data_IF_107462257265
#
_entry.id   IF_107462257265
#
_cell.length_a   1.000
_cell.length_b   1.000
_cell.length_c   1.000
_cell.angle_alpha   90.00
_cell.angle_beta   90.00
_cell.angle_gamma   90.00
#
_symmetry.space_group_name_H-M   'P 1'
#
loop_
_entity.id
_entity.type
_entity.pdbx_description
1 polymer ?
#
# COMPACT_ATOMS: atom_id res chain seq x y z
N UNK A 1 -6.05 0.97 -24.99
CA UNK A 1 -6.14 2.37 -24.10
C UNK A 1 -6.85 1.71 -22.86
N UNK A 2 -6.17 2.21 -21.80
CA UNK A 2 -6.60 1.94 -20.55
C UNK A 2 -7.78 2.42 -19.98
N UNK A 3 -8.67 2.67 -19.69
CA UNK A 3 -10.10 3.39 -19.58
C UNK A 3 -9.34 4.57 -18.75
N UNK A 4 -10.04 5.75 -18.87
CA UNK A 4 -9.80 6.73 -17.91
C UNK A 4 -10.57 6.64 -16.78
N UNK A 5 -10.01 6.14 -15.90
CA UNK A 5 -10.37 5.83 -14.66
C UNK A 5 -10.84 6.67 -14.06
N UNK A 6 -12.26 6.68 -12.96
CA UNK A 6 -12.70 7.49 -12.00
C UNK A 6 -12.03 7.92 -11.32
N UNK A 7 -12.05 9.77 -11.14
CA UNK A 7 -10.73 10.45 -10.24
C UNK A 7 -11.61 10.63 -8.89
N UNK A 8 -11.40 10.92 -7.60
CA UNK A 8 -11.42 11.20 -6.72
C UNK A 8 -10.62 11.88 -5.75
N UNK A 9 -10.74 12.62 -5.60
CA UNK A 9 -10.28 13.90 -3.95
C UNK A 9 -10.88 13.74 -2.84
N UNK A 10 -10.19 13.62 -2.25
CA UNK A 10 -10.29 13.24 -0.58
C UNK A 10 -9.52 13.75 0.10
N UNK A 11 -9.98 15.06 1.51
CA UNK A 11 -9.38 15.32 2.08
C UNK A 11 -9.06 14.53 3.98
N UNK A 12 -7.98 14.08 3.64
CA UNK A 12 -7.55 13.73 5.00
C UNK A 12 -6.93 14.37 6.26
N UNK A 13 -7.78 14.29 7.17
CA UNK A 13 -7.21 15.57 8.05
C UNK A 13 -5.75 15.55 9.17
N UNK A 14 -5.78 14.01 9.53
CA UNK A 14 -4.37 13.61 10.04
C UNK A 14 -4.52 12.02 9.56
N UNK A 15 -3.68 11.66 10.83
CA UNK A 15 -3.58 10.30 10.59
C UNK A 15 -4.59 9.24 11.15
N UNK A 16 -5.58 9.38 11.72
CA UNK A 16 -6.51 8.93 12.45
C UNK A 16 -7.31 8.71 10.88
N UNK A 17 -7.79 9.86 9.93
CA UNK A 17 -8.54 9.31 8.86
C UNK A 17 -7.69 9.26 8.03
N UNK A 18 -6.29 9.00 7.92
CA UNK A 18 -5.90 7.91 6.81
C UNK A 18 -5.77 6.62 6.99
N UNK A 19 -5.60 6.84 8.55
CA UNK A 19 -6.09 5.04 8.87
C UNK A 19 -7.46 4.25 8.87
N UNK A 20 -8.27 5.16 8.91
CA UNK A 20 -9.58 4.96 8.93
C UNK A 20 -9.98 4.93 7.24
N UNK A 21 -9.51 5.30 6.65
CA UNK A 21 -9.39 5.53 4.97
C UNK A 21 -8.93 4.05 4.66
N UNK A 22 -7.62 4.17 4.52
CA UNK A 22 -7.32 2.51 4.63
C UNK A 22 -8.08 1.39 5.05
N UNK A 23 -8.55 1.28 6.11
CA UNK A 23 -9.78 0.30 6.84
C UNK A 23 -10.94 0.13 5.85
N UNK A 24 -11.51 1.02 5.47
CA UNK A 24 -12.40 1.07 4.58
C UNK A 24 -12.27 0.40 3.08
N UNK A 25 -10.63 0.90 2.23
CA UNK A 25 -9.80 0.33 1.66
C UNK A 25 -10.04 -1.42 1.46
N UNK A 26 -9.70 -1.60 2.86
CA UNK A 26 -9.59 -3.19 3.13
C UNK A 26 -10.50 -3.92 2.60
N UNK A 27 -12.27 -3.20 2.92
CA UNK A 27 -12.88 -4.30 2.77
C UNK A 27 -13.64 -4.34 1.02
N UNK A 28 -12.76 -3.54 -0.02
CA UNK A 28 -12.42 -3.68 -0.99
C UNK A 28 -11.82 -4.79 -1.88
N UNK A 29 -11.12 -5.46 -0.89
CA UNK A 29 -9.83 -6.16 -1.69
C UNK A 29 -10.47 -7.14 -2.00
N UNK A 30 -9.69 -8.01 -3.10
CA UNK A 30 -9.45 -9.19 -3.85
C UNK A 30 -8.83 -9.63 -4.46
N UNK A 31 -8.48 -11.14 -4.46
CA UNK A 31 -7.39 -11.53 -5.42
C UNK A 31 -6.92 -11.07 -6.64
N UNK A 32 -5.79 -10.39 -6.79
CA UNK A 32 -5.02 -9.99 -7.88
C UNK A 32 -5.41 -8.40 -8.33
N UNK A 33 -6.06 -7.50 -7.17
CA UNK A 33 -6.15 -6.08 -7.00
C UNK A 33 -4.67 -5.89 -7.05
N UNK A 34 -3.85 -4.94 -7.65
CA UNK A 34 -2.68 -3.98 -7.67
C UNK A 34 -3.28 -2.29 -7.31
N UNK A 35 -2.21 -2.40 -6.00
CA UNK A 35 -2.73 -0.53 -5.70
C UNK A 35 -1.49 -0.16 -5.87
N UNK A 36 -1.43 1.45 -6.89
CA UNK A 36 -0.28 2.26 -6.59
C UNK A 36 -0.22 3.27 -6.19
N UNK A 37 0.41 3.78 -4.68
CA UNK A 37 0.78 4.26 -3.71
C UNK A 37 1.83 5.21 -4.29
N UNK A 38 1.49 6.27 -5.01
CA UNK A 38 2.25 7.78 -5.43
C UNK A 38 2.34 9.05 -4.62
N UNK A 39 3.27 9.83 -4.15
CA UNK A 39 3.88 10.43 -3.02
C UNK A 39 4.88 11.13 -2.35
N UNK A 40 5.30 11.83 -2.30
CA UNK A 40 6.35 12.46 -1.86
C UNK A 40 7.13 11.57 -0.24
N UNK A 41 8.28 12.02 0.17
CA UNK A 41 8.78 11.21 1.23
C UNK A 41 7.81 11.73 2.31
N UNK A 42 7.17 11.05 3.23
CA UNK A 42 6.52 11.32 4.18
C UNK A 42 4.93 12.24 3.82
N UNK A 43 4.14 11.46 2.88
CA UNK A 43 3.12 12.28 2.38
C UNK A 43 2.17 10.66 2.78
N UNK A 44 2.16 10.03 3.57
CA UNK A 44 1.67 9.02 4.54
C UNK A 44 1.26 7.70 3.39
N UNK A 45 1.88 7.64 2.77
CA UNK A 45 2.20 6.21 1.82
C UNK A 45 1.80 4.73 3.13
N UNK A 46 3.02 5.07 3.71
CA UNK A 46 3.25 3.82 4.85
C UNK A 46 2.15 4.01 5.84
N UNK A 47 1.64 4.93 6.00
CA UNK A 47 0.33 5.14 7.25
C UNK A 47 -0.76 4.90 6.46
N UNK A 48 -1.22 4.66 4.92
CA UNK A 48 -2.10 4.31 4.60
C UNK A 48 -2.70 3.16 4.43
N UNK A 49 -1.11 2.28 3.98
CA UNK A 49 -1.13 0.51 3.95
C UNK A 49 -1.30 0.44 5.24
N UNK A 50 -0.48 0.79 6.40
CA UNK A 50 -1.29 0.50 7.97
C UNK A 50 -2.81 0.13 8.08
N UNK A 51 -3.25 1.47 7.29
CA UNK A 51 -4.69 1.59 7.87
C UNK A 51 -5.02 0.12 6.95
N UNK A 52 -4.56 -0.56 5.88
CA UNK A 52 -5.05 -1.64 4.98
C UNK A 52 -4.94 -2.69 5.89
N UNK A 53 -3.63 -2.55 6.12
CA UNK A 53 -3.76 -3.76 7.20
C UNK A 53 -4.31 -4.14 8.36
N UNK A 54 -4.35 -2.92 8.99
CA UNK A 54 -4.98 -3.08 9.98
C UNK A 54 -6.75 -3.36 9.65
N UNK A 55 -7.64 -2.82 8.74
CA UNK A 55 -8.98 -3.07 8.23
C UNK A 55 -9.09 -4.63 7.93
N UNK A 56 -7.59 -5.32 7.99
CA UNK A 56 -7.49 -6.51 7.56
C UNK A 56 -7.69 -7.45 8.82
N UNK A 57 -7.85 -6.70 9.91
CA UNK A 57 -7.13 -7.21 11.18
C UNK A 57 -5.54 -7.50 11.71
N UNK A 58 -4.63 -7.44 10.33
CA UNK A 58 -3.28 -7.43 11.39
C UNK A 58 -3.08 -6.54 12.15
N UNK A 59 -2.44 -7.32 13.52
CA UNK A 59 -2.15 -6.69 14.85
C UNK A 59 -0.96 -6.52 14.74
N UNK A 60 0.22 -7.16 14.04
CA UNK A 60 1.94 -6.63 13.70
C UNK A 60 2.27 -5.44 13.88
N UNK A 61 3.64 -5.48 13.52
CA UNK A 61 4.25 -3.86 13.41
C UNK A 61 4.14 -3.98 12.00
N UNK A 62 3.81 -2.75 11.34
CA UNK A 62 3.70 -2.53 9.74
C UNK A 62 4.66 -1.46 9.83
N UNK A 63 5.63 -2.00 9.19
CA UNK A 63 6.95 -0.69 8.42
C UNK A 63 7.47 -1.11 7.49
N UNK A 64 7.76 0.39 6.42
CA UNK A 64 8.15 0.27 5.59
C UNK A 64 9.38 -0.70 5.03
N UNK A 65 9.06 -1.75 3.89
CA UNK A 65 10.02 -2.80 3.65
C UNK A 65 11.36 -2.05 3.20
N UNK A 66 11.92 -1.19 3.42
CA UNK A 66 13.03 -0.05 2.91
C UNK A 66 13.85 -0.77 2.60
N UNK A 67 14.53 -1.94 3.47
CA UNK A 67 15.61 -2.73 3.28
C UNK A 67 14.94 -4.08 2.44
N UNK A 68 14.11 -4.59 2.98
CA UNK A 68 13.88 -6.22 2.63
C UNK A 68 13.04 -6.24 0.65
N UNK A 69 12.53 -4.87 0.46
CA UNK A 69 11.70 -4.84 -1.05
C UNK A 69 10.35 -5.40 -0.69
N UNK A 70 9.75 -6.69 -0.27
CA UNK A 70 8.40 -6.85 0.29
C UNK A 70 8.76 -7.59 1.75
N UNK A 71 7.47 -7.16 1.83
CA UNK A 71 7.11 -7.75 3.09
C UNK A 71 5.68 -8.20 3.02
N UNK A 72 5.31 -9.45 2.77
CA UNK A 72 4.08 -10.23 3.01
C UNK A 72 3.39 -10.60 3.97
N UNK A 73 2.15 -10.62 4.29
CA UNK A 73 0.81 -10.63 5.32
C UNK A 73 -0.09 -11.79 5.03
N UNK A 74 0.10 -12.65 5.35
CA UNK A 74 -0.82 -13.87 5.56
C UNK A 74 -2.50 -13.87 6.10
N UNK A 75 -3.13 -13.88 5.34
CA UNK A 75 -4.75 -13.83 5.92
C UNK A 75 -5.01 -14.66 5.53
N UNK A 76 -6.55 -15.45 6.10
CA UNK A 76 -6.94 -16.40 6.33
C UNK A 76 -7.71 -16.57 4.69
N UNK A 77 -8.24 -15.55 3.66
CA UNK A 77 -8.35 -15.41 2.86
C UNK A 77 -7.72 -14.67 2.03
N UNK A 78 -6.20 -14.01 1.76
CA UNK A 78 -5.81 -13.03 0.86
C UNK A 78 -4.09 -13.08 1.20
N UNK A 79 -3.31 -13.20 0.27
CA UNK A 79 -1.85 -12.61 0.53
C UNK A 79 -1.67 -11.23 0.22
N UNK A 80 -1.33 -10.21 0.97
CA UNK A 80 -0.94 -9.08 0.38
C UNK A 80 0.55 -9.16 0.45
N UNK A 81 1.00 -8.22 -0.51
CA UNK A 81 2.47 -7.99 -0.66
C UNK A 81 2.50 -6.65 -0.32
N UNK A 82 3.81 -6.05 0.38
CA UNK A 82 3.70 -4.67 0.08
C UNK A 82 4.85 -4.49 0.20
N UNK A 83 5.14 -3.64 -0.73
CA UNK A 83 6.33 -2.99 -1.89
C UNK A 83 6.80 -1.84 -1.99
N UNK A 84 8.13 -1.26 -1.34
CA UNK A 84 8.33 0.16 -0.80
C UNK A 84 9.48 0.11 -2.13
N UNK A 85 9.42 0.89 -2.94
CA UNK A 85 10.05 1.08 -3.93
C UNK A 85 10.83 1.91 -3.87
N UNK A 86 10.75 2.95 -2.91
CA UNK A 86 11.34 4.46 -2.46
C UNK A 86 13.05 4.50 -2.86
N UNK A 87 13.96 3.11 -2.95
CA UNK A 87 15.04 3.62 -3.02
C UNK A 87 15.30 3.28 -4.50
N UNK A 88 14.66 3.23 -5.54
CA UNK A 88 15.16 2.47 -6.99
C UNK A 88 14.95 3.95 -7.38
N UNK A 89 16.03 4.75 -7.34
CA UNK A 89 15.89 6.33 -8.44
C UNK A 89 16.52 5.71 -9.67
N UNK A 90 16.36 4.05 -10.13
CA UNK A 90 16.17 3.87 -11.62
C UNK A 90 15.80 3.05 -12.05
N UNK A 91 14.77 2.96 -13.04
CA UNK A 91 13.86 1.83 -13.82
C UNK A 91 14.54 0.57 -14.26
N UNK A 92 16.43 0.90 -14.32
CA UNK A 92 16.96 -0.36 -14.55
C UNK A 92 17.32 -1.73 -13.77
N UNK A 93 17.21 -1.28 -12.42
CA UNK A 93 17.36 -2.43 -11.50
C UNK A 93 16.03 -3.15 -11.45
N UNK A 94 14.86 -3.03 -11.52
CA UNK A 94 14.18 -3.92 -11.84
C UNK A 94 13.51 -5.34 -12.36
N UNK A 95 14.70 -5.36 -13.38
CA UNK A 95 15.03 -6.85 -13.68
C UNK A 95 15.73 -8.11 -13.74
N UNK A 96 17.04 -7.29 -12.36
CA UNK A 96 17.38 -8.01 -11.72
C UNK A 96 17.13 -8.67 -9.92
N UNK A 97 16.04 -8.64 -9.95
CA UNK A 97 15.06 -9.31 -8.90
C UNK A 97 14.08 -9.90 -9.37
N UNK A 98 14.09 -10.59 -10.47
CA UNK A 98 13.75 -11.58 -11.45
C UNK A 98 13.83 -12.83 -10.39
#
# INVERSE_FOLDING_TARGET
MPNEGQQYCLHLIDEAATLAFGAKIATTLHAGLIIFLKGDLGAGKTALTRGILRGMGYQGKVKSPTYNLVESYNFSRLYLYHFDFYRFNDYSECEAAG
#
